data_IF_226295759943
#
_entry.id   IF_226295759943
#
_cell.length_a   1.000
_cell.length_b   1.000
_cell.length_c   1.000
_cell.angle_alpha   90.00
_cell.angle_beta   90.00
_cell.angle_gamma   90.00
#
_symmetry.space_group_name_H-M   'P 1'
#
loop_
_entity.id
_entity.type
_entity.pdbx_description
1 polymer ?
#
# COMPACT_ATOMS: atom_id res chain seq x y z
N UNK A 1 38.25 20.79 -14.03
CA UNK A 1 36.79 20.64 -13.15
C UNK A 1 37.42 20.72 -11.67
N UNK A 2 36.60 21.91 -11.01
CA UNK A 2 37.17 21.81 -9.50
C UNK A 2 36.46 21.32 -8.86
N UNK A 3 37.08 20.09 -7.61
CA UNK A 3 36.18 19.50 -7.29
C UNK A 3 35.19 20.61 -6.02
N UNK A 4 34.42 20.36 -5.70
CA UNK A 4 33.25 20.74 -4.77
C UNK A 4 34.16 20.74 -3.50
N UNK A 5 34.60 21.84 -2.94
CA UNK A 5 35.57 21.44 -1.75
C UNK A 5 34.54 21.34 -0.55
N UNK A 6 33.53 20.96 -0.55
CA UNK A 6 32.65 21.30 0.61
C UNK A 6 31.56 20.27 0.71
N UNK A 7 31.39 19.76 1.04
CA UNK A 7 29.53 18.94 0.59
C UNK A 7 28.69 19.98 1.40
N UNK A 8 27.60 20.57 0.90
CA UNK A 8 26.48 21.19 1.88
C UNK A 8 26.31 20.63 3.42
N UNK A 9 25.95 21.17 4.16
CA UNK A 9 25.81 20.92 5.78
C UNK A 9 24.29 20.85 5.65
N UNK A 10 23.70 19.66 6.04
CA UNK A 10 22.96 19.69 5.99
C UNK A 10 22.13 20.00 7.55
N UNK A 11 21.49 20.79 7.21
CA UNK A 11 20.06 21.79 8.53
C UNK A 11 19.25 20.91 8.76
N UNK A 12 18.92 20.82 9.79
CA UNK A 12 17.87 20.35 10.60
C UNK A 12 16.25 21.14 9.64
N UNK A 13 15.51 20.31 9.05
CA UNK A 13 14.17 20.71 8.21
C UNK A 13 13.51 21.78 9.02
N UNK A 14 13.15 22.70 8.32
CA UNK A 14 12.27 23.94 8.99
C UNK A 14 10.98 22.95 9.53
N UNK A 15 10.41 23.60 10.62
CA UNK A 15 8.88 22.87 11.02
C UNK A 15 8.06 23.53 9.95
N UNK A 16 7.10 21.97 9.12
CA UNK A 16 6.54 21.92 8.37
C UNK A 16 5.14 21.43 9.11
N UNK A 17 3.87 21.70 8.46
CA UNK A 17 2.74 20.90 8.96
C UNK A 17 1.62 21.06 7.34
N UNK A 18 1.60 19.47 8.05
CA UNK A 18 0.57 18.94 7.13
C UNK A 18 -1.35 19.92 7.01
N UNK A 19 -1.29 20.11 5.53
CA UNK A 19 -2.39 21.22 6.06
C UNK A 19 -4.09 20.31 6.98
N UNK A 20 -4.78 21.42 7.19
CA UNK A 20 -6.09 20.71 7.73
C UNK A 20 -7.58 20.89 6.74
N UNK A 21 -8.15 19.91 6.89
CA UNK A 21 -9.40 20.14 5.75
C UNK A 21 -10.31 21.09 6.32
N UNK A 22 -11.11 21.31 5.44
CA UNK A 22 -12.54 21.45 5.41
C UNK A 22 -13.51 21.04 5.57
N UNK A 23 -14.09 20.57 6.49
CA UNK A 23 -15.24 18.85 6.59
C UNK A 23 -16.29 19.12 6.74
N UNK A 24 -17.10 18.58 5.61
CA UNK A 24 -18.53 18.18 6.20
C UNK A 24 -18.87 16.46 5.87
N UNK A 25 -20.41 16.54 6.47
CA UNK A 25 -21.73 15.63 5.58
C UNK A 25 -22.65 15.70 4.64
N UNK A 26 -22.62 15.31 3.68
CA UNK A 26 -23.88 14.95 3.17
C UNK A 26 -25.19 14.85 3.92
N UNK A 27 -26.53 14.94 3.15
CA UNK A 27 -27.40 13.67 4.19
C UNK A 27 -27.75 12.35 3.65
N UNK A 28 -26.89 11.89 2.52
CA UNK A 28 -26.20 10.20 2.35
C UNK A 28 -25.66 9.94 2.87
N UNK A 29 -24.68 10.40 4.21
CA UNK A 29 -23.66 10.04 4.61
C UNK A 29 -22.15 9.91 4.17
N UNK A 30 -21.87 10.42 2.99
CA UNK A 30 -21.05 10.81 2.49
C UNK A 30 -20.17 11.53 3.41
N UNK A 31 -19.16 11.15 3.73
CA UNK A 31 -17.92 12.70 4.08
C UNK A 31 -17.37 13.14 3.24
N UNK A 32 -17.03 14.54 3.52
CA UNK A 32 -16.09 15.24 2.08
C UNK A 32 -15.12 15.88 2.88
N UNK A 33 -13.91 15.94 2.89
CA UNK A 33 -12.74 15.95 3.37
C UNK A 33 -12.14 17.27 1.98
N UNK A 34 -11.98 18.19 2.05
CA UNK A 34 -11.49 19.91 1.15
C UNK A 34 -10.15 20.13 1.68
N UNK A 35 -8.98 20.09 0.90
CA UNK A 35 -7.92 20.64 1.14
C UNK A 35 -7.51 21.86 0.19
N UNK A 36 -7.62 23.43 0.21
CA UNK A 36 -7.71 23.92 -0.12
C UNK A 36 -6.26 24.41 -0.56
N UNK A 37 -5.56 24.54 -1.75
CA UNK A 37 -4.01 24.71 -1.64
C UNK A 37 -3.55 25.46 -3.08
N UNK A 38 -4.09 26.86 -2.66
CA UNK A 38 -3.14 28.22 -3.66
C UNK A 38 -2.21 27.69 -4.52
N UNK A 39 -2.60 28.29 -6.16
CA UNK A 39 -1.97 27.72 -6.89
C UNK A 39 -1.34 26.59 -7.64
N UNK A 40 -2.31 25.43 -6.92
CA UNK A 40 -2.43 23.93 -7.56
C UNK A 40 -3.43 24.03 -8.55
N UNK A 41 -3.02 24.49 -9.79
CA UNK A 41 -4.19 24.48 -10.70
C UNK A 41 -4.62 22.90 -11.14
N UNK A 42 -3.95 21.42 -10.82
CA UNK A 42 -4.66 20.25 -10.68
C UNK A 42 -5.40 19.96 -9.42
N UNK A 43 -6.56 19.83 -9.25
CA UNK A 43 -7.19 19.28 -8.69
C UNK A 43 -7.30 17.42 -8.31
N UNK A 44 -7.12 17.17 -7.14
CA UNK A 44 -7.16 15.30 -7.11
C UNK A 44 -8.15 15.36 -6.42
N UNK A 45 -9.08 14.51 -6.67
CA UNK A 45 -10.01 13.76 -5.68
C UNK A 45 -10.14 12.40 -5.80
N UNK A 46 -10.00 12.00 -4.28
CA UNK A 46 -9.73 10.11 -3.77
C UNK A 46 -11.20 10.22 -3.44
N UNK A 47 -12.27 8.86 -4.02
CA UNK A 47 -13.51 9.01 -3.60
C UNK A 47 -12.64 7.08 -2.72
N UNK A 48 -13.09 7.30 -1.61
CA UNK A 48 -13.02 6.13 -0.43
C UNK A 48 -14.13 5.28 0.12
N UNK A 49 -13.99 4.19 -0.09
CA UNK A 49 -15.42 3.28 0.05
C UNK A 49 -14.44 2.29 0.93
N UNK A 50 -15.66 2.47 2.17
CA UNK A 50 -15.55 1.02 3.28
C UNK A 50 -16.00 -0.27 2.82
N UNK A 51 -14.77 -0.55 1.81
CA UNK A 51 -15.83 -2.14 1.03
C UNK A 51 -14.42 -2.86 1.40
N UNK A 52 -13.73 -3.50 2.23
CA UNK A 52 -12.69 -4.30 2.16
C UNK A 52 -13.21 -4.97 1.40
N UNK A 53 -11.58 -6.04 1.22
CA UNK A 53 -11.54 -7.41 0.53
C UNK A 53 -12.22 -8.81 1.18
N UNK A 54 -12.51 -8.39 2.59
CA UNK A 54 -12.76 -9.16 3.53
C UNK A 54 -14.81 -9.42 3.13
N UNK A 55 -15.34 -8.34 2.43
CA UNK A 55 -16.27 -8.41 2.15
C UNK A 55 -16.46 -9.29 0.48
N UNK A 56 -15.53 -10.00 0.31
CA UNK A 56 -15.68 -10.80 -1.13
C UNK A 56 -16.06 -12.18 -0.24
N UNK A 57 -16.88 -12.93 -1.49
CA UNK A 57 -16.97 -14.31 -0.88
C UNK A 57 -15.81 -15.12 -1.54
N UNK A 58 -15.57 -16.39 -0.47
CA UNK A 58 -14.37 -16.59 -1.04
C UNK A 58 -14.15 -17.26 -2.58
N UNK A 59 -15.27 -17.66 -2.58
CA UNK A 59 -15.48 -18.53 -4.25
C UNK A 59 -15.17 -17.71 -5.24
N UNK A 60 -15.36 -16.00 -5.45
CA UNK A 60 -15.52 -15.18 -6.22
C UNK A 60 -14.15 -13.81 -5.65
N UNK A 61 -13.08 -14.29 -4.79
CA UNK A 61 -12.20 -13.47 -4.55
C UNK A 61 -11.55 -13.14 -5.89
N UNK A 62 -11.47 -11.46 -6.21
CA UNK A 62 -10.99 -10.65 -7.55
C UNK A 62 -11.96 -9.97 -7.82
N UNK A 63 -13.62 -10.23 -7.43
CA UNK A 63 -14.93 -9.50 -7.22
C UNK A 63 -14.64 -8.17 -7.47
N UNK A 64 -14.34 -8.07 -6.57
CA UNK A 64 -14.04 -6.47 -6.05
C UNK A 64 -13.08 -5.59 -6.79
N UNK A 65 -12.15 -6.42 -7.68
CA UNK A 65 -10.85 -5.83 -8.73
C UNK A 65 -12.01 -5.65 -9.77
N UNK A 66 -12.57 -7.01 -10.22
CA UNK A 66 -13.39 -6.31 -11.58
C UNK A 66 -14.27 -5.41 -11.75
N UNK A 67 -15.02 -5.38 -10.44
CA UNK A 67 -16.39 -4.17 -10.31
C UNK A 67 -15.65 -3.21 -10.65
N UNK A 68 -13.88 -2.96 -9.60
CA UNK A 68 -13.60 -1.34 -9.91
C UNK A 68 -12.94 -0.88 -11.29
N UNK A 69 -12.75 -2.06 -11.81
CA UNK A 69 -12.43 -1.52 -13.36
C UNK A 69 -13.72 -1.72 -14.09
N UNK A 70 -14.74 -1.91 -13.97
CA UNK A 70 -15.89 -1.82 -15.05
C UNK A 70 -16.74 -0.13 -14.40
N UNK A 71 -16.03 0.22 -13.35
CA UNK A 71 -16.92 1.69 -13.07
C UNK A 71 -16.59 2.93 -14.48
N UNK A 72 -15.67 2.99 -15.36
CA UNK A 72 -15.19 3.76 -16.35
C UNK A 72 -15.75 3.24 -17.62
N UNK A 73 -16.16 2.15 -17.80
CA UNK A 73 -16.14 1.12 -19.03
C UNK A 73 -17.92 1.60 -19.59
N UNK A 74 -18.54 3.12 -19.17
CA UNK A 74 -19.56 3.53 -19.42
C UNK A 74 -20.90 3.33 -18.37
N UNK A 75 -21.66 3.96 -18.53
CA UNK A 75 -23.22 4.49 -17.48
C UNK A 75 -24.15 4.81 -17.74
N UNK A 76 -24.96 4.45 -17.16
CA UNK A 76 -26.37 4.76 -17.60
C UNK A 76 -26.70 5.61 -18.87
N UNK A 77 -25.87 6.75 -18.70
CA UNK A 77 -26.03 7.97 -19.14
C UNK A 77 -24.88 7.68 -20.51
N UNK A 78 -23.98 7.25 -20.11
CA UNK A 78 -22.68 7.53 -21.46
C UNK A 78 -22.55 6.19 -21.58
N UNK A 79 -22.14 5.83 -22.81
CA UNK A 79 -21.66 4.79 -23.56
C UNK A 79 -20.12 4.43 -22.94
N UNK A 80 -19.59 3.84 -23.08
CA UNK A 80 -17.77 3.54 -22.82
C UNK A 80 -17.12 4.23 -23.12
N UNK A 81 -16.83 4.85 -24.70
CA UNK A 81 -16.52 5.42 -25.58
C UNK A 81 -16.41 7.51 -25.50
N UNK A 82 -18.06 7.41 -25.15
CA UNK A 82 -18.70 8.69 -24.88
C UNK A 82 -18.09 9.22 -23.47
N UNK A 83 -17.97 8.38 -22.47
CA UNK A 83 -17.73 8.41 -20.92
C UNK A 83 -16.06 9.03 -21.46
N UNK A 84 -15.51 8.26 -21.99
CA UNK A 84 -14.26 8.24 -21.87
C UNK A 84 -13.58 9.56 -22.78
N UNK A 85 -14.48 9.99 -23.86
CA UNK A 85 -14.42 11.23 -24.47
C UNK A 85 -14.70 12.56 -23.40
N UNK A 86 -15.66 12.44 -22.40
CA UNK A 86 -15.91 13.32 -21.78
C UNK A 86 -15.22 13.63 -20.30
N UNK A 87 -14.44 12.58 -20.30
CA UNK A 87 -13.21 12.72 -19.31
C UNK A 87 -12.24 13.51 -19.88
N UNK A 88 -11.84 13.00 -21.04
CA UNK A 88 -10.53 13.78 -22.04
C UNK A 88 -10.58 14.96 -22.19
N UNK A 89 -12.29 15.57 -22.71
CA UNK A 89 -12.47 16.41 -23.12
C UNK A 89 -12.37 17.95 -21.74
N UNK A 90 -12.43 17.08 -20.38
CA UNK A 90 -12.07 18.35 -19.30
C UNK A 90 -10.27 17.88 -19.08
N UNK A 91 -9.63 17.04 -19.94
CA UNK A 91 -8.10 17.05 -19.49
C UNK A 91 -8.13 16.12 -17.64
N UNK A 92 -9.27 15.23 -17.85
CA UNK A 92 -9.51 14.48 -16.71
C UNK A 92 -8.99 13.13 -16.53
N UNK A 93 -8.31 12.27 -15.71
CA UNK A 93 -7.75 11.22 -15.86
C UNK A 93 -8.29 10.35 -14.90
N UNK A 94 -9.19 9.38 -14.95
CA UNK A 94 -9.82 8.62 -13.52
C UNK A 94 -9.41 7.19 -13.68
N UNK A 95 -8.77 6.68 -12.26
CA UNK A 95 -8.20 5.48 -11.94
C UNK A 95 -9.20 5.02 -10.34
N UNK A 96 -8.44 3.94 -10.35
CA UNK A 96 -9.06 3.31 -9.06
C UNK A 96 -8.49 1.97 -8.81
N UNK A 97 -8.54 1.41 -7.22
CA UNK A 97 -8.27 0.17 -6.87
C UNK A 97 -9.05 -0.11 -5.89
N UNK A 98 -9.11 -1.76 -5.59
CA UNK A 98 -9.44 -2.71 -4.58
C UNK A 98 -8.53 -3.02 -3.16
N UNK A 99 -8.65 -2.57 -2.45
CA UNK A 99 -7.98 -3.09 -1.48
C UNK A 99 -8.06 -3.95 -0.20
N UNK A 100 -7.53 -4.33 0.55
CA UNK A 100 -7.71 -5.22 1.74
C UNK A 100 -8.38 -4.05 2.82
N UNK A 101 -8.14 -3.04 2.30
CA UNK A 101 -8.73 -2.03 3.95
C UNK A 101 -10.02 -0.95 3.49
N UNK A 102 -9.92 -1.15 1.77
CA UNK A 102 -10.77 0.05 1.15
C UNK A 102 -10.67 -0.46 -0.28
N UNK A 103 -11.62 0.26 -1.09
CA UNK A 103 -11.69 0.53 -2.29
C UNK A 103 -11.10 2.21 -2.69
N UNK A 104 -10.64 2.83 -3.49
CA UNK A 104 -10.42 4.06 -4.03
C UNK A 104 -10.48 4.35 -5.71
N UNK A 105 -11.50 5.51 -5.91
CA UNK A 105 -11.11 6.10 -6.98
C UNK A 105 -10.56 7.44 -6.99
N UNK A 106 -9.54 7.78 -7.87
CA UNK A 106 -8.56 9.00 -7.73
C UNK A 106 -9.28 9.57 -9.29
N UNK A 107 -9.42 10.94 -9.25
CA UNK A 107 -9.67 11.71 -10.21
C UNK A 107 -8.65 12.82 -10.25
N UNK A 108 -7.88 12.65 -11.57
CA UNK A 108 -6.88 14.22 -11.48
C UNK A 108 -7.80 15.21 -12.68
N UNK A 109 -7.84 16.37 -12.24
CA UNK A 109 -8.62 16.92 -13.29
C UNK A 109 -7.77 18.90 -12.86
N UNK A 110 -7.43 19.22 -14.03
CA UNK A 110 -7.93 21.15 -14.40
C UNK A 110 -8.78 21.73 -13.00
N UNK A 111 -7.94 22.11 -12.11
CA UNK A 111 -8.80 22.84 -10.69
C UNK A 111 -10.30 24.29 -11.62
N UNK A 112 -10.28 24.34 -12.55
CA UNK A 112 -11.17 25.04 -12.87
C UNK A 112 -11.88 24.47 -13.94
N UNK A 113 -12.27 23.37 -13.88
CA UNK A 113 -13.00 21.91 -15.14
C UNK A 113 -13.69 21.13 -13.48
N UNK A 114 -13.13 21.48 -11.97
CA UNK A 114 -13.35 19.98 -11.20
C UNK A 114 -14.98 20.54 -10.79
N UNK A 115 -15.67 20.95 -11.21
CA UNK A 115 -17.34 21.60 -11.15
C UNK A 115 -18.06 20.16 -12.45
N UNK A 116 -17.29 20.16 -13.56
CA UNK A 116 -17.40 19.44 -14.33
C UNK A 116 -17.04 18.09 -14.09
N UNK A 117 -16.47 17.83 -13.77
CA UNK A 117 -15.43 16.19 -13.39
C UNK A 117 -16.24 15.46 -12.29
N UNK A 118 -16.71 16.39 -10.94
CA UNK A 118 -17.07 15.71 -9.80
C UNK A 118 -18.73 15.08 -10.20
N UNK A 119 -19.58 15.73 -11.46
CA UNK A 119 -20.74 14.82 -11.78
C UNK A 119 -20.10 13.45 -12.41
N UNK A 120 -19.34 13.39 -13.77
CA UNK A 120 -18.74 12.47 -13.67
C UNK A 120 -18.11 11.05 -13.23
N UNK A 121 -17.59 11.62 -11.88
CA UNK A 121 -16.98 10.62 -10.94
C UNK A 121 -18.39 9.89 -10.24
N UNK A 122 -19.34 10.98 -9.38
CA UNK A 122 -20.50 10.67 -9.21
C UNK A 122 -21.19 9.57 -9.78
N UNK A 123 -21.55 9.92 -11.00
CA UNK A 123 -22.36 8.94 -12.45
C UNK A 123 -21.27 7.77 -12.30
N UNK A 124 -19.97 7.45 -12.53
CA UNK A 124 -18.99 6.09 -12.48
C UNK A 124 -19.37 5.19 -11.33
N UNK A 125 -19.35 6.26 -10.16
CA UNK A 125 -19.95 5.40 -9.08
C UNK A 125 -20.48 4.39 -8.48
N UNK A 126 -21.67 5.60 -9.27
CA UNK A 126 -23.51 5.18 -8.55
C UNK A 126 -24.25 4.59 -9.46
N UNK A 127 -23.64 5.02 -11.36
CA UNK A 127 -24.73 4.08 -12.47
C UNK A 127 -24.14 3.68 -13.10
N UNK A 128 -22.77 2.78 -12.92
CA UNK A 128 -22.14 2.22 -13.97
C UNK A 128 -22.68 1.10 -14.85
N UNK A 129 -22.49 0.84 -15.82
CA UNK A 129 -23.10 -0.14 -16.73
C UNK A 129 -23.21 -1.30 -16.81
N UNK A 130 -21.31 -2.02 -16.12
CA UNK A 130 -21.42 -3.01 -15.53
C UNK A 130 -22.15 -4.12 -17.30
N UNK A 131 -21.18 -3.87 -18.08
CA UNK A 131 -21.89 -5.33 -19.73
C UNK A 131 -21.05 -5.87 -18.72
N UNK A 132 -21.39 -7.05 -19.73
CA UNK A 132 -21.10 -8.49 -19.59
C UNK A 132 -20.24 -8.94 -20.20
N UNK A 133 -19.93 -8.07 -21.52
CA UNK A 133 -18.92 -7.95 -22.22
C UNK A 133 -17.33 -7.28 -21.63
N UNK A 134 -17.41 -6.16 -20.75
CA UNK A 134 -16.52 -5.63 -20.14
C UNK A 134 -15.77 -6.39 -18.90
N UNK A 135 -17.05 -7.06 -18.39
CA UNK A 135 -16.86 -7.63 -17.15
C UNK A 135 -15.55 -9.34 -17.52
N UNK A 136 -16.07 -10.04 -18.60
CA UNK A 136 -15.33 -11.24 -19.36
C UNK A 136 -14.24 -10.57 -20.03
N UNK A 137 -13.94 -9.22 -20.45
CA UNK A 137 -12.84 -8.92 -20.95
C UNK A 137 -12.01 -8.25 -19.90
N UNK A 138 -12.16 -7.56 -18.47
CA UNK A 138 -11.55 -7.20 -17.52
C UNK A 138 -10.97 -8.99 -16.83
N UNK A 139 -11.54 -9.68 -16.64
CA UNK A 139 -11.64 -11.16 -16.26
C UNK A 139 -10.22 -11.57 -16.89
N UNK A 140 -10.56 -11.58 -18.20
CA UNK A 140 -9.43 -12.11 -19.10
C UNK A 140 -8.25 -11.34 -18.73
N UNK A 141 -7.95 -10.15 -19.07
CA UNK A 141 -7.30 -9.50 -18.32
C UNK A 141 -6.40 -9.77 -16.95
N UNK A 142 -7.41 -9.80 -15.95
CA UNK A 142 -6.75 -10.00 -14.56
C UNK A 142 -6.60 -12.11 -14.40
N UNK A 143 -6.76 -12.76 -15.45
CA UNK A 143 -5.86 -13.84 -15.44
C UNK A 143 -4.74 -13.92 -16.02
N UNK A 144 -4.85 -13.26 -17.07
CA UNK A 144 -3.41 -13.08 -17.45
C UNK A 144 -1.57 -12.40 -16.70
N UNK A 145 -2.78 -11.25 -15.57
CA UNK A 145 -1.78 -10.76 -14.44
C UNK A 145 -1.45 -11.42 -13.68
N UNK A 146 -2.42 -12.30 -13.39
CA UNK A 146 -2.24 -13.25 -12.36
C UNK A 146 -0.91 -14.17 -12.54
N UNK A 147 -1.22 -14.37 -13.90
CA UNK A 147 -0.28 -15.89 -14.18
C UNK A 147 1.56 -15.02 -14.53
N UNK A 148 1.20 -13.54 -15.01
CA UNK A 148 2.78 -12.71 -15.03
C UNK A 148 2.91 -12.67 -13.53
N UNK A 149 2.36 -12.03 -12.71
CA UNK A 149 3.05 -12.04 -11.21
C UNK A 149 3.33 -13.00 -10.92
N UNK A 150 2.65 -14.48 -11.17
CA UNK A 150 3.18 -15.61 -10.39
C UNK A 150 4.55 -15.94 -11.41
N UNK A 151 4.47 -15.77 -12.48
CA UNK A 151 5.84 -15.94 -12.96
C UNK A 151 7.06 -15.06 -12.63
N UNK A 152 6.66 -13.51 -12.26
CA UNK A 152 8.14 -13.20 -11.43
C UNK A 152 8.21 -13.23 -10.01
N UNK A 153 9.30 -13.67 -10.06
CA UNK A 153 9.87 -14.19 -8.32
C UNK A 153 9.53 -13.68 -7.10
N UNK A 154 10.18 -11.80 -7.05
CA UNK A 154 10.19 -10.99 -6.69
C UNK A 154 8.33 -11.12 -6.20
N UNK A 155 7.64 -10.61 -6.98
CA UNK A 155 6.06 -10.75 -6.79
C UNK A 155 5.38 -12.15 -5.65
N UNK A 156 6.06 -13.48 -6.56
CA UNK A 156 5.77 -14.61 -6.21
C UNK A 156 6.31 -14.64 -4.50
N UNK A 157 7.60 -14.28 -4.02
CA UNK A 157 7.97 -14.07 -2.92
C UNK A 157 7.13 -13.48 -2.04
N UNK A 158 6.80 -12.19 -2.94
CA UNK A 158 5.71 -11.72 -1.90
C UNK A 158 4.22 -12.01 -1.38
N UNK A 159 3.83 -12.62 -2.30
CA UNK A 159 2.22 -13.66 -1.94
C UNK A 159 2.76 -14.42 -1.10
N UNK A 160 3.98 -15.02 -1.53
CA UNK A 160 3.92 -16.68 -0.14
C UNK A 160 4.55 -15.90 1.04
N UNK A 161 5.28 -14.65 1.09
CA UNK A 161 5.80 -14.53 2.36
C UNK A 161 4.32 -14.00 3.26
N UNK A 162 3.23 -13.34 2.86
CA UNK A 162 1.94 -13.09 3.05
C UNK A 162 1.09 -14.43 3.79
N UNK A 163 1.22 -15.25 2.98
CA UNK A 163 0.84 -16.52 3.26
C UNK A 163 1.52 -17.21 4.04
N UNK A 164 2.74 -17.36 4.08
CA UNK A 164 3.79 -17.76 5.54
C UNK A 164 3.31 -16.74 6.95
N UNK A 165 3.10 -15.52 6.47
CA UNK A 165 2.87 -14.75 7.72
C UNK A 165 1.32 -14.66 9.07
N UNK A 166 0.47 -14.71 7.79
CA UNK A 166 -0.88 -14.34 7.68
C UNK A 166 -1.57 -15.71 7.78
N UNK A 167 -2.72 -16.52 8.69
CA UNK A 167 -3.45 -17.73 8.70
C UNK A 167 -4.26 -17.18 7.41
N UNK A 168 -4.61 -18.18 6.97
CA UNK A 168 -5.35 -18.46 5.63
C UNK A 168 -7.02 -18.50 5.30
N UNK A 169 -7.14 -18.41 6.63
CA UNK A 169 -8.96 -17.69 7.30
C UNK A 169 -8.60 -16.39 6.90
N UNK A 170 -7.81 -15.22 7.22
CA UNK A 170 -7.98 -13.99 6.69
C UNK A 170 -7.77 -13.47 5.58
N UNK A 171 -8.82 -12.79 4.82
CA UNK A 171 -8.87 -12.47 3.17
C UNK A 171 -7.42 -11.69 3.21
N UNK A 172 -6.84 -11.24 3.69
CA UNK A 172 -5.33 -10.15 4.29
C UNK A 172 -3.79 -11.30 3.60
N UNK A 173 -4.46 -12.47 3.76
CA UNK A 173 -3.10 -13.94 3.37
C UNK A 173 -3.31 -14.09 1.61
N UNK A 174 -4.58 -13.58 1.03
CA UNK A 174 -4.68 -14.61 -0.52
C UNK A 174 -4.36 -12.92 -1.12
N UNK A 175 -3.78 -13.42 -2.41
CA UNK A 175 -3.76 -12.12 -3.28
C UNK A 175 -5.12 -11.32 -3.75
N UNK A 176 -4.86 -9.84 -3.45
CA UNK A 176 -5.69 -9.07 -3.66
C UNK A 176 -7.03 -9.30 -4.37
N UNK A 177 -6.25 -9.34 -6.00
CA UNK A 177 -7.06 -9.26 -7.10
C UNK A 177 -7.52 -10.70 -7.31
N UNK A 178 -7.66 -11.60 -6.66
CA UNK A 178 -8.32 -13.40 -6.12
C UNK A 178 -6.48 -13.99 -6.81
N UNK A 179 -7.51 -15.52 -7.00
CA UNK A 179 -6.40 -16.72 -7.70
C UNK A 179 -7.71 -16.63 -9.08
N UNK A 180 -6.45 -17.52 -10.11
CA UNK A 180 -7.06 -18.01 -11.27
C UNK A 180 -8.15 -18.65 -11.39
N UNK A 181 -8.47 -19.24 -10.41
CA UNK A 181 -9.74 -20.08 -9.95
C UNK A 181 -11.01 -19.37 -9.89
N UNK A 182 -10.74 -18.41 -8.79
CA UNK A 182 -11.21 -18.00 -7.68
C UNK A 182 -12.03 -16.80 -8.86
N UNK A 183 -11.12 -15.98 -9.79
CA UNK A 183 -11.72 -14.84 -11.22
C UNK A 183 -12.12 -15.87 -12.07
N UNK A 184 -12.04 -17.07 -12.16
CA UNK A 184 -12.36 -17.62 -13.64
C UNK A 184 -13.91 -17.62 -13.13
N UNK A 185 -14.44 -18.16 -12.20
CA UNK A 185 -15.89 -18.02 -11.52
C UNK A 185 -16.66 -16.97 -11.43
N UNK A 186 -15.81 -15.40 -11.44
CA UNK A 186 -16.86 -14.55 -11.47
C UNK A 186 -17.76 -14.63 -12.60
N UNK A 187 -18.76 -13.97 -12.17
CA UNK A 187 -19.98 -14.09 -13.19
C UNK A 187 -20.56 -12.72 -12.94
N UNK A 188 -20.90 -11.80 -14.12
CA UNK A 188 -21.06 -10.36 -14.81
C UNK A 188 -22.08 -10.35 -13.47
N UNK A 189 -23.17 -11.12 -13.27
CA UNK A 189 -24.36 -11.12 -11.80
C UNK A 189 -23.73 -10.74 -10.56
N UNK A 190 -22.46 -11.66 -10.23
CA UNK A 190 -21.68 -11.36 -8.68
C UNK A 190 -21.21 -10.12 -9.14
N UNK A 191 -20.62 -9.32 -10.09
CA UNK A 191 -19.92 -7.98 -10.65
C UNK A 191 -21.17 -6.67 -9.92
N UNK A 192 -22.46 -6.99 -10.77
CA UNK A 192 -23.63 -6.51 -10.25
C UNK A 192 -24.18 -6.16 -8.87
N UNK A 193 -24.20 -7.70 -7.98
CA UNK A 193 -24.47 -7.54 -7.14
C UNK A 193 -23.84 -7.46 -6.07
N UNK A 194 -22.35 -7.30 -6.41
CA UNK A 194 -21.23 -6.65 -5.21
C UNK A 194 -21.19 -5.13 -5.54
N UNK A 195 -21.36 -4.76 -6.87
CA UNK A 195 -21.65 -2.96 -6.84
C UNK A 195 -22.88 -2.84 -5.84
N UNK A 196 -24.05 -3.43 -6.24
CA UNK A 196 -25.60 -2.53 -5.90
C UNK A 196 -25.06 -2.55 -4.14
N UNK A 197 -24.61 -3.59 -3.55
CA UNK A 197 -24.50 -3.94 -2.37
C UNK A 197 -23.31 -3.24 -1.45
N UNK A 198 -22.01 -3.12 -2.15
CA UNK A 198 -20.69 -2.72 -1.71
C UNK A 198 -20.62 -0.66 -1.78
N UNK A 199 -21.07 -0.29 -3.06
CA UNK A 199 -20.63 0.65 -2.89
C UNK A 199 -21.80 1.97 -2.89
N UNK A 200 -21.75 2.12 -1.59
CA UNK A 200 -22.71 2.89 -1.10
C UNK A 200 -22.09 4.75 -0.34
N UNK A 201 -23.36 5.50 -0.05
CA UNK A 201 -22.25 6.78 0.34
C UNK A 201 -22.01 6.74 1.75
N UNK A 202 -22.98 5.80 2.57
CA UNK A 202 -22.74 5.57 4.06
C UNK A 202 -21.44 4.88 4.45
N UNK A 203 -20.57 5.31 4.85
CA UNK A 203 -18.97 5.06 5.33
C UNK A 203 -18.08 5.21 4.07
N UNK A 204 -18.35 5.50 3.05
CA UNK A 204 -17.43 6.47 2.41
C UNK A 204 -16.87 7.91 2.39
N UNK A 205 -15.89 8.45 2.26
CA UNK A 205 -15.11 9.77 2.21
C UNK A 205 -14.70 10.33 1.12
N UNK A 206 -15.03 11.52 0.38
CA UNK A 206 -14.65 12.04 -0.69
C UNK A 206 -13.55 13.03 0.09
N UNK A 207 -12.29 13.02 -0.64
CA UNK A 207 -10.78 14.04 -0.48
C UNK A 207 -10.78 14.65 -1.61
N UNK A 208 -10.98 15.86 -1.71
CA UNK A 208 -10.34 16.86 -2.39
C UNK A 208 -9.45 17.78 -2.08
N UNK A 209 -8.36 18.08 -3.04
CA UNK A 209 -7.57 18.99 -2.71
C UNK A 209 -6.91 19.81 -4.16
N UNK A 210 -6.55 21.12 -3.94
CA UNK A 210 -6.46 21.37 -5.29
C UNK A 210 -6.86 23.19 -4.89
N UNK A 211 -6.69 24.03 -5.67
CA UNK A 211 -6.94 25.25 -5.61
C UNK A 211 -8.72 25.32 -5.48
N UNK A 212 -9.28 25.21 -4.89
CA UNK A 212 -10.81 25.21 -4.41
C UNK A 212 -10.88 26.26 -4.10
N UNK A 213 -12.40 26.60 -4.96
CA UNK A 213 -13.16 27.66 -4.78
C UNK A 213 -14.12 27.60 -3.65
N UNK A 214 -14.94 28.65 -2.59
CA UNK A 214 -15.76 28.93 -1.81
C UNK A 214 -16.91 27.88 -2.41
N UNK A 215 -17.27 27.00 -3.37
CA UNK A 215 -18.23 26.76 -3.93
C UNK A 215 -17.24 24.95 -3.88
N UNK A 216 -16.73 24.57 -3.16
CA UNK A 216 -16.34 23.20 -3.50
C UNK A 216 -17.77 22.23 -2.62
N UNK A 217 -18.17 22.75 -1.60
CA UNK A 217 -19.01 22.39 -0.80
C UNK A 217 -20.29 21.86 -1.76
N UNK A 218 -20.50 22.66 -2.00
CA UNK A 218 -21.78 23.17 -3.00
C UNK A 218 -21.36 21.99 -4.73
N UNK A 219 -20.67 22.11 -5.31
CA UNK A 219 -20.02 20.92 -6.38
C UNK A 219 -20.16 19.79 -5.71
N UNK A 220 -19.52 19.01 -4.65
CA UNK A 220 -19.92 18.00 -4.02
C UNK A 220 -21.19 17.69 -3.85
N UNK A 221 -21.40 18.54 -3.15
CA UNK A 221 -23.38 18.20 -2.85
C UNK A 221 -24.06 18.19 -3.87
N UNK A 222 -23.71 18.85 -4.63
CA UNK A 222 -24.85 18.78 -6.50
C UNK A 222 -24.16 17.44 -6.87
N UNK A 223 -23.02 17.29 -7.18
CA UNK A 223 -22.96 15.56 -7.65
C UNK A 223 -23.21 14.82 -6.98
N UNK A 224 -22.75 14.77 -5.58
CA UNK A 224 -23.23 13.03 -4.78
C UNK A 224 -24.07 12.84 -4.02
N UNK A 225 -24.91 14.08 -3.72
CA UNK A 225 -26.47 14.50 -3.06
C UNK A 225 -27.10 12.96 -3.21
N UNK A 226 -27.39 12.69 -4.87
CA UNK A 226 -28.10 11.91 -5.48
C UNK A 226 -27.94 10.40 -4.98
N UNK A 227 -26.66 10.14 -5.08
CA UNK A 227 -26.07 9.16 -4.55
C UNK A 227 -26.85 8.51 -3.14
N UNK A 228 -27.42 7.75 -3.35
CA UNK A 228 -28.69 6.73 -2.27
C UNK A 228 -28.99 5.60 -2.64
N UNK A 229 -28.26 4.33 -1.91
CA UNK A 229 -28.49 3.23 -1.64
C UNK A 229 -29.56 2.08 -0.83
N UNK A 230 -30.30 2.06 -0.72
CA UNK A 230 -31.22 1.91 0.59
C UNK A 230 -30.67 1.16 1.18
N UNK A 231 -31.15 1.07 2.71
CA UNK A 231 -30.73 0.13 3.62
C UNK A 231 -29.47 0.56 4.33
N UNK A 232 -28.65 -0.10 5.18
CA UNK A 232 -27.77 -0.01 6.30
C UNK A 232 -26.81 -1.50 5.64
N UNK A 233 -25.75 -1.20 5.63
CA UNK A 233 -24.55 -2.46 5.60
C UNK A 233 -23.18 -1.98 6.55
N UNK A 234 -23.79 -2.99 8.00
CA UNK A 234 -22.11 -2.81 8.73
C UNK A 234 -21.62 -3.73 7.96
N UNK A 235 -20.35 -2.87 7.75
CA UNK A 235 -18.89 -3.65 7.29
C UNK A 235 -17.76 -4.31 8.43
N UNK A 236 -17.77 -5.26 8.42
CA UNK A 236 -16.46 -6.10 9.39
C UNK A 236 -14.99 -6.17 9.31
N UNK A 237 -14.43 -5.36 9.63
CA UNK A 237 -12.71 -5.35 9.44
C UNK A 237 -12.57 -6.75 9.89
N UNK A 238 -11.44 -7.27 9.92
CA UNK A 238 -10.37 -8.29 9.73
C UNK A 238 -9.66 -8.01 10.56
N UNK A 239 -8.88 -8.26 11.61
CA UNK A 239 -7.93 -8.38 12.52
C UNK A 239 -7.04 -9.51 12.19
N UNK A 240 -6.18 -9.23 11.03
CA UNK A 240 -5.23 -10.46 11.07
C UNK A 240 -4.42 -10.70 11.92
N UNK A 241 -3.72 -11.71 12.38
CA UNK A 241 -2.90 -12.18 13.58
C UNK A 241 -1.49 -12.68 13.11
N UNK A 242 -0.35 -12.63 13.65
CA UNK A 242 0.67 -13.18 13.25
C UNK A 242 0.69 -15.20 13.20
N UNK A 243 1.31 -15.50 12.50
CA UNK A 243 1.44 -16.91 12.18
C UNK A 243 2.85 -17.28 13.22
N UNK A 244 2.82 -18.82 13.37
CA UNK A 244 4.22 -18.91 13.46
C UNK A 244 5.13 -19.06 12.54
N UNK A 245 6.38 -18.85 12.81
CA UNK A 245 7.64 -18.76 11.43
C UNK A 245 7.54 -19.84 11.09
N UNK A 246 7.60 -19.61 9.77
CA UNK A 246 7.88 -20.70 8.73
C UNK A 246 9.20 -20.41 7.57
N UNK A 247 9.79 -21.26 7.13
CA UNK A 247 11.09 -21.35 6.20
C UNK A 247 10.51 -22.01 5.15
N UNK A 248 9.92 -20.69 3.99
CA UNK A 248 9.42 -21.87 2.92
C UNK A 248 10.75 -21.77 1.66
N UNK A 249 10.84 -22.08 0.69
CA UNK A 249 11.65 -22.71 -0.25
C UNK A 249 10.93 -22.86 -1.46
N UNK A 250 10.61 -21.64 -2.78
CA UNK A 250 10.25 -21.92 -3.57
C UNK A 250 10.65 -22.20 -4.82
N UNK A 251 10.90 -23.51 -5.83
CA UNK A 251 11.56 -23.85 -6.73
C UNK A 251 11.25 -23.29 -7.86
N UNK A 252 12.05 -22.65 -8.46
CA UNK A 252 12.62 -21.86 -9.59
C UNK A 252 13.82 -22.67 -10.19
N UNK A 253 13.46 -23.73 -11.19
CA UNK A 253 14.93 -24.46 -11.65
C UNK A 253 15.76 -23.79 -12.38
N UNK A 254 16.89 -23.93 -12.19
CA UNK A 254 18.39 -23.29 -13.21
C UNK A 254 18.64 -21.66 -12.60
N UNK A 255 17.79 -21.26 -11.48
CA UNK A 255 17.80 -19.45 -11.12
C UNK A 255 18.78 -19.42 -10.65
N UNK A 256 19.54 -18.30 -11.25
CA UNK A 256 20.78 -17.68 -10.94
C UNK A 256 20.61 -16.90 -9.66
N UNK A 257 19.72 -16.25 -9.67
CA UNK A 257 19.28 -15.31 -8.27
C UNK A 257 17.91 -15.48 -7.46
N UNK A 258 18.05 -15.39 -6.44
CA UNK A 258 16.89 -15.84 -5.75
C UNK A 258 16.53 -14.74 -4.45
N UNK A 259 15.33 -14.02 -4.77
CA UNK A 259 14.62 -13.50 -4.08
C UNK A 259 13.93 -13.92 -2.70
N UNK A 260 14.46 -12.44 -1.73
CA UNK A 260 14.40 -13.13 -0.14
C UNK A 260 12.69 -12.43 0.36
N UNK A 261 12.22 -12.95 1.02
CA UNK A 261 11.06 -12.25 2.58
C UNK A 261 11.59 -12.59 3.30
N UNK A 262 12.55 -11.82 4.52
CA UNK A 262 12.89 -11.88 5.74
C UNK A 262 12.36 -11.34 6.86
N UNK A 263 11.44 -11.84 7.35
CA UNK A 263 10.64 -10.75 8.81
C UNK A 263 9.73 -11.64 9.25
N UNK A 264 8.88 -10.66 9.36
CA UNK A 264 7.18 -11.62 10.32
C UNK A 264 6.19 -10.46 10.28
N UNK A 265 4.87 -11.17 10.92
CA UNK A 265 3.94 -9.92 10.82
C UNK A 265 4.76 -8.60 11.95
N UNK A 266 3.84 -7.27 11.53
CA UNK A 266 4.21 -6.48 12.03
C UNK A 266 2.98 -5.18 12.28
N UNK A 267 3.00 -4.22 12.79
CA UNK A 267 2.06 -3.47 13.27
C UNK A 267 1.78 -2.49 12.68
N UNK A 268 -0.16 -2.08 12.78
CA UNK A 268 -0.47 -0.86 12.12
C UNK A 268 0.16 0.24 12.62
N UNK A 269 -0.26 1.50 11.66
CA UNK A 269 -0.05 2.94 12.42
C UNK A 269 -0.43 3.20 13.42
N UNK A 270 -1.57 2.70 14.17
CA UNK A 270 -2.12 2.83 15.49
C UNK A 270 -1.01 2.54 16.72
N UNK A 271 -0.15 1.63 16.48
CA UNK A 271 0.03 0.81 17.46
C UNK A 271 1.47 2.01 17.92
N UNK A 272 1.63 2.28 19.27
CA UNK A 272 2.39 3.44 20.21
C UNK A 272 3.64 2.95 19.45
N UNK A 273 4.17 1.88 19.15
CA UNK A 273 5.84 1.75 19.13
C UNK A 273 5.95 2.43 17.15
N UNK A 274 4.87 2.93 16.48
CA UNK A 274 4.80 3.56 15.54
C UNK A 274 6.10 3.75 14.88
N UNK A 275 6.43 5.06 15.43
CA UNK A 275 7.65 6.02 15.87
C UNK A 275 8.52 5.43 15.24
N UNK A 276 9.04 4.46 16.48
CA UNK A 276 10.08 4.06 16.68
C UNK A 276 10.44 2.98 15.72
N UNK A 277 9.45 2.14 15.20
CA UNK A 277 9.75 0.90 14.55
C UNK A 277 9.95 1.61 12.82
N UNK A 278 9.30 3.13 12.44
CA UNK A 278 9.85 3.74 11.70
C UNK A 278 11.16 4.43 11.27
N UNK A 279 11.65 4.81 12.77
CA UNK A 279 13.27 5.21 12.58
C UNK A 279 14.23 4.36 12.46
N UNK A 280 13.65 2.90 13.45
CA UNK A 280 14.71 1.24 13.32
C UNK A 280 14.43 1.12 11.87
N UNK A 281 13.42 0.90 11.21
CA UNK A 281 13.22 0.21 9.50
C UNK A 281 14.36 1.26 8.56
N UNK A 282 14.46 2.82 8.82
CA UNK A 282 15.17 3.67 7.98
C UNK A 282 16.67 2.93 8.17
N UNK A 283 17.31 3.03 9.79
CA UNK A 283 18.40 3.00 10.09
C UNK A 283 18.79 1.70 9.25
N UNK A 284 18.09 0.62 9.69
CA UNK A 284 18.37 -1.05 9.45
C UNK A 284 18.51 -1.39 7.69
N UNK A 285 17.56 -1.03 7.20
CA UNK A 285 17.10 -1.02 5.99
C UNK A 285 16.51 0.60 4.65
N UNK A 286 16.02 1.03 5.46
CA UNK A 286 15.36 1.98 4.42
C UNK A 286 15.95 3.23 4.01
N UNK A 287 17.04 3.50 4.25
CA UNK A 287 17.97 4.38 3.94
C UNK A 287 19.28 3.93 3.01
N UNK A 288 19.50 4.82 1.70
CA UNK A 288 20.58 4.13 0.88
C UNK A 288 22.00 3.84 1.86
N UNK A 289 22.58 3.86 2.63
CA UNK A 289 23.51 3.74 3.48
C UNK A 289 22.69 3.21 4.40
N UNK A 290 22.02 2.18 4.26
CA UNK A 290 21.41 1.61 5.93
C UNK A 290 22.21 0.42 6.17
N UNK A 291 22.42 -0.15 7.55
CA UNK A 291 23.32 -1.06 7.96
C UNK A 291 23.03 -2.28 6.58
N UNK A 292 22.55 -2.64 6.40
CA UNK A 292 21.57 -3.80 5.26
C UNK A 292 22.47 -3.75 4.15
N UNK A 293 22.18 -2.12 3.45
CA UNK A 293 23.00 -1.53 1.95
C UNK A 293 24.44 -1.69 2.51
N UNK A 294 24.73 -1.12 3.32
CA UNK A 294 26.35 -0.86 3.50
C UNK A 294 27.19 -2.12 3.41
N UNK A 295 26.86 -2.80 4.10
CA UNK A 295 27.46 -4.45 4.67
C UNK A 295 26.91 -5.56 3.34
N UNK A 296 25.60 -5.61 3.10
CA UNK A 296 25.32 -6.47 1.47
C UNK A 296 25.43 -5.95 0.26
N UNK A 297 25.16 -4.95 -0.12
CA UNK A 297 25.77 -3.95 -1.20
C UNK A 297 26.73 -3.80 -1.51
N UNK A 298 27.43 -2.53 -0.34
CA UNK A 298 28.68 -2.11 -0.85
C UNK A 298 29.89 -2.68 -0.59
N UNK A 299 29.83 -3.50 0.76
CA UNK A 299 31.16 -3.89 0.96
C UNK A 299 31.38 -5.54 0.52
N UNK A 300 30.00 -6.05 0.26
CA UNK A 300 30.05 -8.11 -0.29
C UNK A 300 29.63 -8.15 -1.35
N UNK A 301 29.19 -6.54 -2.39
CA UNK A 301 28.19 -6.51 -3.76
C UNK A 301 27.72 -7.96 -3.80
N UNK A 302 26.35 -8.40 -3.52
CA UNK A 302 25.57 -9.46 -3.01
C UNK A 302 24.77 -9.27 -4.06
N UNK A 303 24.07 -8.22 -3.87
CA UNK A 303 23.13 -7.46 -4.44
C UNK A 303 23.19 -5.94 -4.84
N UNK A 304 22.24 -5.80 -5.85
CA UNK A 304 21.81 -4.46 -6.50
C UNK A 304 21.39 -3.55 -4.69
N UNK A 305 20.74 -4.27 -4.05
CA UNK A 305 19.62 -3.40 -3.53
C UNK A 305 19.07 -4.39 -2.19
N UNK A 306 19.05 -3.75 -1.12
CA UNK A 306 17.99 -4.57 0.04
C UNK A 306 17.65 -3.50 0.91
N UNK A 307 16.18 -4.12 1.22
CA UNK A 307 15.23 -3.09 2.02
C UNK A 307 14.69 -3.47 3.20
N UNK A 308 14.92 -3.25 4.67
CA UNK A 308 13.72 -3.27 5.82
C UNK A 308 12.46 -2.56 5.47
N UNK A 309 11.19 -3.74 4.78
CA UNK A 309 10.08 -2.47 4.47
C UNK A 309 9.06 -3.13 5.46
N UNK A 310 8.41 -2.09 6.44
CA UNK A 310 7.27 -1.86 7.23
C UNK A 310 5.92 -1.60 6.11
N UNK A 311 5.51 -2.53 6.15
CA UNK A 311 3.84 -2.02 5.37
C UNK A 311 2.86 -2.36 5.92
N UNK A 312 2.55 -1.43 6.65
CA UNK A 312 1.52 -1.40 7.73
C UNK A 312 -0.54 -2.04 6.67
N UNK A 313 -0.75 -2.65 7.84
CA UNK A 313 -2.57 -2.42 6.87
C UNK A 313 -3.38 -2.00 7.95
N UNK A 314 -4.76 -1.92 8.07
CA UNK A 314 -5.61 -1.51 8.69
C UNK A 314 -5.39 -1.56 10.17
N UNK A 315 -4.94 -3.15 10.25
CA UNK A 315 -4.36 -3.97 11.32
C UNK A 315 -3.50 -4.73 11.78
N UNK A 316 -2.41 -4.29 12.31
CA UNK A 316 -0.90 -4.95 12.00
C UNK A 316 -0.36 -4.48 10.81
N UNK A 317 0.14 -5.72 10.43
CA UNK A 317 1.44 -5.48 8.89
C UNK A 317 2.14 -6.65 8.66
N UNK A 318 3.13 -6.03 7.70
CA UNK A 318 4.06 -6.97 7.08
C UNK A 318 5.51 -6.35 7.43
N UNK A 319 6.62 -6.36 8.03
CA UNK A 319 7.61 -6.24 8.55
C UNK A 319 8.88 -7.28 7.68
N UNK A 320 9.56 -7.38 6.51
CA UNK A 320 10.79 -8.01 5.92
C UNK A 320 11.40 -7.36 5.20
N UNK A 321 12.73 -7.77 5.67
CA UNK A 321 14.01 -7.91 4.57
C UNK A 321 13.51 -8.26 3.35
N UNK A 322 13.52 -7.23 2.46
CA UNK A 322 13.65 -7.81 0.94
C UNK A 322 14.67 -7.59 0.07
N UNK A 323 15.27 -8.37 -0.69
CA UNK A 323 16.12 -8.26 -1.66
C UNK A 323 16.18 -9.64 -2.95
N UNK A 324 16.53 -9.48 -3.52
CA UNK A 324 17.40 -10.22 -4.55
C UNK A 324 19.07 -10.43 -4.85
N UNK A 325 19.30 -11.99 -4.60
CA UNK A 325 20.34 -12.29 -4.20
C UNK A 325 21.16 -13.36 -5.24
N UNK A 326 22.55 -13.21 -5.49
CA UNK A 326 22.83 -14.34 -6.26
C UNK A 326 22.98 -15.49 -5.86
N UNK A 327 22.47 -16.74 -5.95
CA UNK A 327 21.98 -18.05 -5.87
C UNK A 327 22.97 -18.34 -4.60
N UNK A 328 24.61 -18.31 -5.29
CA UNK A 328 25.72 -19.24 -4.53
C UNK A 328 26.00 -18.33 -3.13
N UNK A 329 25.55 -16.77 -3.08
CA UNK A 329 25.75 -16.24 -1.82
C UNK A 329 24.44 -15.96 -0.83
N UNK A 330 23.69 -16.75 -1.41
CA UNK A 330 22.29 -16.35 -0.67
C UNK A 330 22.40 -16.40 0.74
N UNK A 331 22.74 -17.97 1.56
CA UNK A 331 22.86 -18.20 2.69
C UNK A 331 23.96 -17.37 3.21
N UNK A 332 24.82 -16.78 3.11
CA UNK A 332 26.06 -16.03 3.44
C UNK A 332 24.86 -14.77 3.88
N UNK A 333 24.47 -14.05 2.71
CA UNK A 333 23.15 -12.97 3.09
C UNK A 333 22.27 -13.07 3.96
N UNK A 334 21.81 -13.97 4.34
CA UNK A 334 20.74 -14.25 5.24
C UNK A 334 21.55 -14.79 6.38
N UNK A 335 22.18 -14.67 6.87
CA UNK A 335 23.11 -14.96 8.23
C UNK A 335 23.58 -13.30 8.26
N UNK A 336 24.16 -13.10 7.66
CA UNK A 336 24.31 -11.22 7.83
C UNK A 336 23.54 -10.26 7.96
N UNK A 337 22.14 -10.85 7.38
CA UNK A 337 20.80 -9.96 7.86
C UNK A 337 20.26 -10.00 9.05
N UNK A 338 20.22 -11.54 9.43
CA UNK A 338 20.03 -11.73 10.98
C UNK A 338 21.13 -11.12 11.91
N UNK A 339 22.29 -11.12 11.61
CA UNK A 339 23.06 -10.29 12.31
C UNK A 339 22.68 -8.99 12.71
N UNK A 340 22.48 -8.68 11.44
CA UNK A 340 22.78 -6.82 11.45
C UNK A 340 20.83 -6.53 12.09
N UNK A 341 20.01 -7.51 12.01
CA UNK A 341 18.76 -7.66 12.99
C UNK A 341 18.83 -7.73 14.11
N UNK A 342 20.11 -8.41 14.61
CA UNK A 342 20.22 -8.82 16.23
C UNK A 342 20.68 -7.49 16.60
N UNK A 343 19.92 -6.55 16.88
CA UNK A 343 20.09 -4.65 16.99
C UNK A 343 20.70 -4.91 18.74
N UNK A 344 20.30 -6.04 19.45
CA UNK A 344 20.91 -6.21 20.76
C UNK A 344 22.64 -6.26 21.22
N UNK A 345 23.02 -6.69 20.01
CA UNK A 345 24.84 -6.28 20.38
C UNK A 345 25.23 -5.04 19.24
N UNK A 346 24.25 -4.37 18.98
CA UNK A 346 24.64 -3.81 18.05
C UNK A 346 23.47 -2.04 18.01
N UNK A 347 22.85 -1.60 18.94
CA UNK A 347 21.79 -0.61 19.65
C UNK A 347 22.14 0.16 18.44
N UNK A 348 20.76 0.91 17.99
CA UNK A 348 20.56 1.77 17.00
C UNK A 348 21.28 3.17 17.65
N UNK A 349 21.87 3.88 16.79
CA UNK A 349 22.79 5.11 17.60
C UNK A 349 21.98 5.93 17.53
N UNK A 350 22.58 6.99 18.11
CA UNK A 350 21.70 8.43 18.36
C UNK A 350 21.81 9.18 16.90
N UNK A 351 23.01 8.87 16.13
CA UNK A 351 22.99 9.83 14.96
C UNK A 351 21.66 8.88 13.60
N UNK A 352 21.65 7.75 14.17
CA UNK A 352 21.19 7.28 12.80
C UNK A 352 19.52 7.81 13.17
N UNK A 353 19.16 7.55 14.78
CA UNK A 353 17.93 8.23 14.82
C UNK A 353 17.95 9.63 14.29
N UNK A 354 18.83 11.14 14.37
CA UNK A 354 18.86 12.17 13.87
C UNK A 354 18.84 12.32 12.41
N UNK A 355 19.41 11.10 11.91
CA UNK A 355 19.01 11.09 10.11
C UNK A 355 17.71 10.46 9.73
N UNK A 356 17.41 9.75 10.60
CA UNK A 356 15.96 8.98 10.03
C UNK A 356 14.68 10.25 10.86
N UNK A 357 15.13 11.08 11.42
CA UNK A 357 13.98 11.63 11.45
C UNK A 357 13.97 12.90 10.93
N UNK A 358 15.65 13.80 10.46
CA UNK A 358 15.58 14.80 10.11
C UNK A 358 15.05 14.52 8.40
N UNK A 359 15.37 12.86 7.63
CA UNK A 359 15.05 12.64 6.65
C UNK A 359 13.25 12.77 6.25
N UNK A 360 12.60 12.05 7.76
CA UNK A 360 11.20 12.13 7.36
C UNK A 360 10.35 12.92 7.14
N UNK A 361 11.05 14.24 8.14
CA UNK A 361 10.08 15.33 8.14
C UNK A 361 11.01 15.82 7.54
N UNK A 362 11.65 15.96 7.13
CA UNK A 362 12.54 16.65 5.59
C UNK A 362 11.93 16.86 4.19
N UNK A 363 11.47 15.31 4.20
CA UNK A 363 11.27 14.81 2.79
C UNK A 363 9.52 15.27 2.89
N UNK A 364 8.66 15.65 3.89
CA UNK A 364 7.25 15.80 3.70
C UNK A 364 6.72 17.06 3.33
N UNK A 365 7.56 18.04 3.01
CA UNK A 365 7.14 18.98 2.06
C UNK A 365 7.20 18.98 0.71
N UNK A 366 7.79 17.99 0.19
CA UNK A 366 8.10 17.51 -0.81
C UNK A 366 7.19 16.37 -1.57
N UNK A 367 6.72 15.75 -0.47
CA UNK A 367 5.65 14.21 -0.62
C UNK A 367 4.88 14.69 -0.60
N UNK A 368 4.19 15.80 -0.07
CA UNK A 368 2.76 16.43 0.09
C UNK A 368 3.09 17.85 -0.43
N UNK A 369 3.95 18.10 -1.86
CA UNK A 369 3.71 19.68 -2.51
C UNK A 369 2.02 19.47 -3.56
N UNK A 370 1.92 18.71 -3.86
CA UNK A 370 1.15 18.52 -5.01
C UNK A 370 -0.71 18.12 -4.55
N UNK A 371 -1.69 18.50 -4.98
CA UNK A 371 -2.98 17.75 -4.66
C UNK A 371 -3.09 16.80 -4.63
N UNK A 372 -2.49 15.94 -5.26
CA UNK A 372 -2.44 14.19 -5.73
C UNK A 372 -1.83 13.79 -4.42
N UNK A 373 -0.83 14.20 -3.87
CA UNK A 373 0.03 13.89 -2.86
C UNK A 373 -0.45 14.12 -1.46
N UNK A 374 -1.09 14.95 -1.27
CA UNK A 374 -2.18 15.57 -0.08
C UNK A 374 -3.08 14.55 -0.22
N UNK A 375 -3.78 14.27 -1.46
CA UNK A 375 -5.08 13.62 -1.40
C UNK A 375 -5.18 11.68 -1.33
N UNK A 376 -4.08 11.32 -1.80
CA UNK A 376 -3.68 10.16 -1.81
C UNK A 376 -3.24 9.50 -0.12
N UNK A 377 -2.63 10.36 0.35
CA UNK A 377 -2.02 10.09 1.78
C UNK A 377 -3.89 10.18 2.80
N UNK A 378 -4.39 10.97 2.49
CA UNK A 378 -5.45 11.43 3.29
C UNK A 378 -6.00 10.08 3.01
N UNK A 379 -6.52 9.81 1.74
CA UNK A 379 -7.04 8.32 1.55
C UNK A 379 -6.67 7.14 1.83
N UNK A 380 -5.32 7.17 1.94
CA UNK A 380 -4.42 5.94 2.58
C UNK A 380 -4.50 5.73 4.02
N UNK A 381 -4.78 7.19 4.64
CA UNK A 381 -5.17 6.72 6.10
C UNK A 381 -6.42 6.89 6.54
N UNK A 382 -7.84 7.46 5.91
CA UNK A 382 -9.32 7.23 5.59
C UNK A 382 -9.01 5.30 5.74
N UNK A 383 -8.53 5.07 4.88
CA UNK A 383 -8.41 3.54 4.77
C UNK A 383 -8.03 2.50 5.54
N UNK A 384 -7.25 3.18 6.09
CA UNK A 384 -6.64 2.63 7.80
C UNK A 384 -7.51 3.41 9.19
N UNK A 385 -8.33 4.11 8.94
CA UNK A 385 -9.19 4.17 9.93
C UNK A 385 -8.55 5.62 10.80
N UNK A 386 -7.68 6.11 9.94
CA UNK A 386 -6.94 7.45 11.06
C UNK A 386 -7.85 8.48 9.94
N UNK A 387 -7.73 9.64 10.75
CA UNK A 387 -7.61 10.82 10.32
C UNK A 387 -6.31 11.90 9.22
N UNK A 388 -6.63 12.92 8.88
CA UNK A 388 -5.42 13.65 8.24
C UNK A 388 -4.64 13.86 9.54
N UNK A 389 -5.18 14.40 11.06
CA UNK A 389 -4.16 14.99 11.64
C UNK A 389 -3.01 13.87 12.10
N UNK A 390 -2.98 12.53 11.80
CA UNK A 390 -1.99 11.31 11.68
C UNK A 390 -0.78 11.99 11.37
N UNK A 391 -0.69 12.44 10.18
CA UNK A 391 0.50 13.23 9.57
C UNK A 391 1.04 14.04 11.20
N UNK A 392 0.41 15.15 11.18
CA UNK A 392 1.01 15.92 12.21
C UNK A 392 1.62 15.60 13.55
N UNK A 393 0.80 14.15 14.36
CA UNK A 393 1.02 13.94 15.69
C UNK A 393 2.29 12.90 15.05
N UNK A 394 2.01 12.13 13.69
CA UNK A 394 3.39 11.11 13.32
C UNK A 394 4.73 11.97 13.46
N UNK A 395 4.73 13.25 13.14
CA UNK A 395 5.90 13.79 12.53
C UNK A 395 6.48 14.52 14.16
N UNK A 396 5.69 14.81 15.38
CA UNK A 396 5.51 15.11 16.39
C UNK A 396 6.28 13.64 17.28
N UNK A 397 5.91 12.63 16.90
CA UNK A 397 6.26 11.65 18.02
C UNK A 397 7.46 11.16 17.28
N UNK A 398 7.98 10.93 16.40
CA UNK A 398 9.20 10.98 15.77
C UNK A 398 10.38 11.84 16.29
N UNK A 399 9.76 13.09 16.48
CA UNK A 399 10.89 14.02 17.67
C UNK A 399 10.99 13.10 18.92
N UNK A 400 10.68 12.29 18.98
CA UNK A 400 10.45 12.01 20.71
C UNK A 400 11.31 10.27 20.72
N UNK A 401 11.45 10.24 19.88
CA UNK A 401 11.99 8.57 19.20
C UNK A 401 13.38 8.54 19.83
N UNK A 402 14.39 7.64 20.81
CA UNK A 402 15.43 7.63 21.35
C UNK A 402 16.04 6.27 20.94
N UNK A 403 17.25 6.34 20.78
CA UNK A 403 17.97 4.78 20.94
C UNK A 403 17.53 3.67 21.36
N UNK A 404 17.05 3.91 22.58
CA UNK A 404 16.72 2.91 23.16
C UNK A 404 15.15 2.46 22.53
N UNK A 405 14.42 3.01 22.28
CA UNK A 405 13.04 3.14 21.90
C UNK A 405 12.93 2.56 20.55
N UNK A 406 13.71 3.03 20.04
CA UNK A 406 13.86 2.50 18.37
C UNK A 406 14.60 1.14 18.57
N UNK A 407 15.54 0.85 19.28
CA UNK A 407 16.58 -0.75 19.27
C UNK A 407 15.18 -1.41 19.97
N UNK A 408 14.86 -0.97 20.92
CA UNK A 408 13.22 -1.76 21.44
C UNK A 408 12.31 -2.35 20.49
N UNK A 409 12.09 -1.63 19.91
CA UNK A 409 10.97 -1.64 19.23
C UNK A 409 10.93 -2.82 17.82
N UNK A 410 12.40 -2.93 17.49
CA UNK A 410 13.14 -3.33 16.28
C UNK A 410 13.16 -5.14 17.25
N UNK A 411 13.48 -5.38 18.05
CA UNK A 411 13.66 -6.24 19.01
C UNK A 411 12.67 -6.74 19.13
N UNK A 412 11.49 -6.39 19.70
CA UNK A 412 10.27 -6.68 19.79
C UNK A 412 9.69 -7.77 18.73
N UNK A 413 10.09 -6.44 17.72
CA UNK A 413 8.76 -7.08 16.19
C UNK A 413 9.39 -8.04 15.03
N UNK A 414 10.54 -8.06 15.51
CA UNK A 414 11.60 -8.43 14.46
C UNK A 414 12.92 -9.61 15.30
N UNK A 415 12.31 -10.40 16.52
CA UNK A 415 13.16 -11.02 16.84
C UNK A 415 13.86 -11.81 16.23
N UNK A 416 15.67 -12.17 15.96
CA UNK A 416 16.39 -13.09 14.87
C UNK A 416 16.17 -14.43 15.14
N UNK A 417 15.36 -14.48 15.86
CA UNK A 417 15.23 -16.16 16.32
C UNK A 417 13.81 -16.89 15.82
N UNK A 418 13.19 -15.76 15.56
CA UNK A 418 11.34 -15.85 15.29
C UNK A 418 11.14 -15.68 13.92
N UNK A 419 12.29 -15.14 12.92
CA UNK A 419 11.94 -15.23 11.31
C UNK A 419 11.20 -15.72 10.90
N UNK A 420 10.41 -15.28 9.66
CA UNK A 420 9.74 -15.83 8.66
C UNK A 420 10.69 -15.71 7.07
N UNK A 421 10.80 -16.83 6.70
CA UNK A 421 11.99 -16.94 4.95
C UNK A 421 11.27 -17.52 4.37
N UNK A 422 10.86 -16.65 3.49
CA UNK A 422 10.51 -17.32 1.91
C UNK A 422 11.59 -16.84 1.09
N UNK A 423 11.84 -17.89 0.23
CA UNK A 423 13.33 -18.08 -0.42
C UNK A 423 12.37 -18.35 -1.83
N UNK A 424 12.86 -17.70 -2.95
CA UNK A 424 11.94 -18.40 -4.59
C UNK A 424 13.44 -17.79 -5.25
N UNK A 425 13.98 -19.11 -5.69
CA UNK A 425 15.14 -19.48 -6.31
C UNK A 425 15.47 -21.01 -6.83
N UNK A 426 16.60 -21.39 -7.10
CA UNK A 426 16.82 -22.87 -7.49
C UNK A 426 16.76 -23.84 -6.05
N UNK A 427 15.89 -24.42 -6.03
CA UNK A 427 15.84 -25.27 -4.94
C UNK A 427 17.19 -26.54 -4.89
N UNK A 428 17.63 -27.62 -5.95
CA UNK A 428 18.73 -28.36 -6.20
C UNK A 428 19.73 -27.04 -5.17
N UNK A 429 20.04 -26.38 -5.98
CA UNK A 429 21.47 -25.46 -5.23
C UNK A 429 21.07 -24.85 -3.80
N UNK A 430 19.88 -24.23 -3.29
CA UNK A 430 19.52 -24.15 -2.28
C UNK A 430 18.92 -24.29 -0.77
N UNK A 431 18.68 -25.84 -1.27
CA UNK A 431 17.88 -26.46 -0.05
C UNK A 431 18.68 -27.09 0.77
N UNK A 432 19.83 -27.54 0.59
CA UNK A 432 20.83 -28.18 1.43
C UNK A 432 21.89 -27.06 2.41
N UNK A 433 22.15 -26.14 1.33
CA UNK A 433 22.98 -25.04 1.89
C UNK A 433 22.10 -24.72 3.09
N UNK A 434 20.84 -23.93 3.37
CA UNK A 434 20.04 -23.68 4.10
C UNK A 434 19.57 -24.51 5.46
N UNK A 435 19.69 -26.36 4.92
CA UNK A 435 18.93 -26.46 6.20
C UNK A 435 20.41 -26.79 6.82
N UNK A 436 21.48 -26.56 6.19
CA UNK A 436 22.85 -26.53 6.85
C UNK A 436 23.17 -25.17 8.20
N UNK A 437 22.56 -24.49 7.25
CA UNK A 437 22.82 -23.06 8.21
C UNK A 437 21.61 -22.90 9.17
N UNK A 438 20.87 -23.75 9.50
CA UNK A 438 19.76 -23.90 10.65
C UNK A 438 17.95 -23.75 10.09
N UNK A 439 17.83 -23.43 8.76
CA UNK A 439 16.87 -23.04 8.69
C UNK A 439 15.62 -24.13 8.90
N UNK A 440 14.60 -24.22 8.53
CA UNK A 440 13.52 -25.87 8.82
C UNK A 440 12.72 -25.46 7.54
N UNK A 441 13.73 -26.10 6.61
CA UNK A 441 13.33 -25.94 5.14
C UNK A 441 11.89 -26.81 4.78
N UNK A 442 11.14 -26.11 4.31
CA UNK A 442 9.91 -26.74 3.78
C UNK A 442 9.47 -26.12 2.17
N UNK A 443 9.79 -27.27 1.38
CA UNK A 443 9.74 -26.96 -0.25
C UNK A 443 8.14 -26.66 -0.59
N UNK A 444 8.03 -25.26 -1.13
CA UNK A 444 6.75 -25.30 -1.88
C UNK A 444 6.59 -25.67 -3.37
N UNK A 445 5.29 -25.71 -4.03
CA UNK A 445 5.26 -25.59 -5.20
C UNK A 445 5.36 -24.27 -6.10
#
# INVERSE_FOLDING_TARGET
MRKPDHRPEVKAPPRWIFPEPAHWWLDNGLQVLAFHRPGQHIAAVSLVLDNPLSTERNDIEGVATITQRCLDEGTATHSGPTFAERLEDIGAVLSGSAGYAASDLLLEVPASRLSEALPLLAEAISEPELRASDVERHQSLRLAEIDHTMANSSNRAQVAFRQACIPGRFRASRLAGGTAATVAAITPRDVEAYHARHYRPDGATLVISGDLTNEVYHQAAGAFGGWVVPGTLTVHHQTPVSRTPHCWLIDRPGAVQADIRLGGFGIDRGDPRWADLQVATHALGGAFLSRLNRVLREEKGFTYGVHLVNSPMRDGGLLAVQGSFRTDVVVEALDLARHLLAVTGTPITAQEVKDAVNYTNGIAPLRYSTAQGVTERVASLVAAGLSAEFVNSNAVALTRVTPESATQAISELLPPDALTLVVVGDAAALRDPLVAAGWPVTLKP
#
